data_IF_496085119449
#
_entry.id   IF_496085119449
#
_cell.length_a   1.000
_cell.length_b   1.000
_cell.length_c   1.000
_cell.angle_alpha   90.00
_cell.angle_beta   90.00
_cell.angle_gamma   90.00
#
_symmetry.space_group_name_H-M   'P 1'
#
loop_
_entity.id
_entity.type
_entity.pdbx_description
1 polymer ?
#
# COMPACT_ATOMS: atom_id res chain seq x y z
N UNK A 1 -35.98 16.58 4.06
CA UNK A 1 -35.24 15.12 4.55
C UNK A 1 -33.82 15.89 5.48
N UNK A 2 -33.96 15.43 6.75
CA UNK A 2 -33.06 15.77 7.74
C UNK A 2 -31.57 15.44 7.22
N UNK A 3 -31.06 16.50 7.34
CA UNK A 3 -29.33 17.05 7.01
C UNK A 3 -28.30 15.81 7.65
N UNK A 4 -29.08 15.19 8.89
CA UNK A 4 -28.40 13.65 9.17
C UNK A 4 -28.35 12.91 8.36
N UNK A 5 -29.37 12.17 7.70
CA UNK A 5 -28.87 10.86 6.80
C UNK A 5 -28.75 11.05 5.90
N UNK A 6 -28.09 12.29 4.77
CA UNK A 6 -27.81 12.87 3.61
C UNK A 6 -26.11 12.50 4.12
N UNK A 7 -25.68 13.00 5.17
CA UNK A 7 -24.61 12.88 5.68
C UNK A 7 -23.56 11.38 6.18
N UNK A 8 -24.40 10.14 6.40
CA UNK A 8 -24.72 9.51 6.67
C UNK A 8 -24.03 8.52 5.77
N UNK A 9 -25.39 8.68 4.39
CA UNK A 9 -24.65 7.83 3.15
C UNK A 9 -23.61 8.15 2.17
N UNK A 10 -22.91 9.86 2.67
CA UNK A 10 -22.31 10.25 1.62
C UNK A 10 -21.33 9.77 2.68
N UNK A 11 -20.96 9.99 4.08
CA UNK A 11 -20.06 9.04 4.57
C UNK A 11 -19.36 8.08 4.40
N UNK A 12 -20.31 7.21 3.94
CA UNK A 12 -20.30 5.48 3.64
C UNK A 12 -19.93 5.44 2.01
N UNK A 13 -20.53 6.19 1.38
CA UNK A 13 -19.45 6.30 -0.20
C UNK A 13 -17.94 6.63 -0.18
N UNK A 14 -18.28 7.62 0.48
CA UNK A 14 -16.43 7.98 1.36
C UNK A 14 -15.74 6.98 1.54
N UNK A 15 -16.31 6.38 2.42
CA UNK A 15 -15.28 4.95 3.52
C UNK A 15 -15.28 3.47 2.29
N UNK A 16 -16.28 3.32 1.09
CA UNK A 16 -16.20 2.46 0.48
C UNK A 16 -15.73 2.46 -1.11
N UNK A 17 -15.42 3.88 -1.50
CA UNK A 17 -14.64 4.30 -2.63
C UNK A 17 -13.54 4.64 -2.08
N UNK A 18 -12.62 5.20 -1.28
CA UNK A 18 -11.71 5.47 -0.69
C UNK A 18 -11.24 4.26 -0.14
N UNK A 19 -11.86 2.51 -0.14
CA UNK A 19 -11.23 1.59 -0.09
C UNK A 19 -10.46 1.34 -1.58
N UNK A 20 -11.41 1.22 -2.77
CA UNK A 20 -11.13 1.33 -4.05
C UNK A 20 -9.94 1.93 -4.45
N UNK A 21 -8.49 1.20 -5.45
CA UNK A 21 -7.26 2.23 -5.82
C UNK A 21 -8.30 3.13 -7.20
N UNK A 22 -8.00 4.29 -6.95
CA UNK A 22 -8.58 5.18 -7.99
C UNK A 22 -7.81 4.75 -9.49
N UNK A 23 -6.95 3.94 -9.75
CA UNK A 23 -6.59 3.40 -11.31
C UNK A 23 -7.41 2.72 -11.47
N UNK A 24 -7.97 1.62 -10.81
CA UNK A 24 -8.90 0.19 -11.00
C UNK A 24 -10.43 1.11 -11.44
N UNK A 25 -11.17 2.46 -10.88
CA UNK A 25 -11.91 3.38 -10.91
C UNK A 25 -11.73 3.50 -12.60
N UNK A 26 -12.72 3.49 -13.37
CA UNK A 26 -13.14 3.95 -15.13
C UNK A 26 -13.02 5.40 -14.40
N UNK A 27 -12.49 6.01 -15.71
CA UNK A 27 -12.47 7.86 -15.89
C UNK A 27 -14.14 8.53 -15.72
N UNK A 28 -14.72 6.94 -16.32
CA UNK A 28 -16.18 7.55 -16.48
C UNK A 28 -16.98 7.19 -15.60
N UNK A 29 -16.36 6.48 -14.16
CA UNK A 29 -17.01 5.76 -13.09
C UNK A 29 -17.00 6.50 -12.10
N UNK A 30 -16.26 7.54 -12.07
CA UNK A 30 -16.16 9.00 -11.01
C UNK A 30 -15.92 10.04 -11.60
N UNK A 31 -16.76 10.94 -11.46
CA UNK A 31 -16.92 12.31 -11.82
C UNK A 31 -15.65 13.31 -11.41
N UNK A 32 -15.22 14.31 -11.75
CA UNK A 32 -13.94 15.22 -11.32
C UNK A 32 -14.72 15.85 -10.12
N UNK A 33 -16.00 15.97 -10.01
CA UNK A 33 -16.54 16.63 -8.29
C UNK A 33 -16.95 15.69 -7.39
N UNK A 34 -16.99 14.19 -7.69
CA UNK A 34 -17.37 13.16 -7.11
C UNK A 34 -15.80 12.79 -6.48
N UNK A 35 -14.59 12.67 -7.04
CA UNK A 35 -13.09 12.81 -6.78
C UNK A 35 -12.88 14.03 -5.90
N UNK A 36 -13.13 14.92 -6.12
CA UNK A 36 -12.98 16.36 -5.05
C UNK A 36 -13.98 16.20 -3.69
N UNK A 37 -14.84 15.75 -4.04
CA UNK A 37 -15.91 15.51 -2.79
C UNK A 37 -14.91 13.75 -1.74
N UNK A 38 -14.43 12.85 -2.71
CA UNK A 38 -13.74 11.77 -1.91
C UNK A 38 -12.46 12.30 -0.98
N UNK A 39 -12.20 13.49 -1.82
CA UNK A 39 -10.34 13.54 -1.64
C UNK A 39 -10.87 14.72 -0.50
N UNK A 40 -11.65 15.42 -0.79
CA UNK A 40 -11.87 16.72 0.69
C UNK A 40 -12.35 16.12 2.17
N UNK A 41 -13.09 14.72 2.14
CA UNK A 41 -13.42 13.73 3.18
C UNK A 41 -12.42 13.23 3.92
N UNK A 42 -11.45 12.82 2.90
CA UNK A 42 -9.77 11.88 3.06
C UNK A 42 -8.69 12.94 3.30
N UNK A 43 -8.72 13.73 2.86
CA UNK A 43 -7.53 14.58 3.33
C UNK A 43 -6.65 14.51 4.67
N UNK A 44 -7.19 14.48 5.46
CA UNK A 44 -6.48 14.59 7.18
C UNK A 44 -7.71 13.77 7.87
N UNK A 45 -8.03 12.35 7.30
CA UNK A 45 -8.38 11.78 7.87
C UNK A 45 -7.62 10.06 8.64
N UNK A 46 -7.87 9.69 9.63
CA UNK A 46 -6.81 8.35 10.26
C UNK A 46 -7.46 7.12 9.27
N UNK A 47 -8.41 7.41 8.69
CA UNK A 47 -9.36 6.78 7.75
C UNK A 47 -8.47 5.57 6.47
N UNK A 48 -8.57 4.42 5.76
CA UNK A 48 -7.60 3.47 4.68
C UNK A 48 -7.98 4.51 4.28
N UNK A 49 -7.13 4.58 3.31
CA UNK A 49 -7.36 5.03 1.47
C UNK A 49 -6.53 4.34 0.79
N UNK A 50 -7.01 3.52 -0.31
CA UNK A 50 -6.05 2.37 -1.70
C UNK A 50 -5.18 2.89 -2.10
N UNK A 51 -5.25 4.33 -2.71
CA UNK A 51 -4.02 4.87 -3.66
C UNK A 51 -3.06 5.66 -3.42
N UNK A 52 -1.85 5.70 -3.47
CA UNK A 52 -0.95 5.98 -3.23
C UNK A 52 -0.90 7.98 -3.79
N UNK A 53 -0.15 8.31 -3.26
CA UNK A 53 -0.69 9.87 -3.33
C UNK A 53 0.09 10.57 -4.83
N UNK A 54 1.12 9.97 -5.42
CA UNK A 54 1.23 9.88 -6.79
C UNK A 54 -0.34 9.75 -7.81
N UNK A 55 -0.71 8.42 -7.45
CA UNK A 55 -1.72 7.70 -8.12
C UNK A 55 -3.19 8.76 -7.66
N UNK A 56 -2.74 9.48 -6.90
CA UNK A 56 -3.88 10.39 -6.14
C UNK A 56 -3.94 11.79 -7.69
N UNK A 57 -2.47 12.32 -7.74
CA UNK A 57 -2.46 13.05 -8.45
C UNK A 57 -2.61 13.07 -9.77
N UNK A 58 -2.12 11.82 -10.35
CA UNK A 58 -2.29 10.85 -11.75
C UNK A 58 -3.91 10.95 -12.19
N UNK A 59 -4.81 10.53 -11.35
CA UNK A 59 -6.17 10.81 -11.55
C UNK A 59 -6.71 11.60 -11.62
N UNK A 60 -6.14 12.94 -10.64
CA UNK A 60 -6.62 14.04 -11.12
C UNK A 60 -6.27 14.76 -12.13
N UNK A 61 -5.46 14.82 -12.78
CA UNK A 61 -4.74 15.23 -13.83
C UNK A 61 -5.64 15.20 -14.90
N UNK A 62 -5.76 13.43 -15.00
CA UNK A 62 -6.33 12.80 -16.22
C UNK A 62 -7.94 13.34 -16.32
N UNK A 63 -8.20 13.55 -15.09
CA UNK A 63 -9.85 14.14 -15.28
C UNK A 63 -10.06 15.23 -15.49
N UNK A 64 -9.15 16.49 -15.24
CA UNK A 64 -9.33 17.84 -15.34
C UNK A 64 -8.92 17.70 -16.97
N UNK A 65 -7.94 17.02 -17.32
CA UNK A 65 -7.61 17.35 -18.92
C UNK A 65 -9.32 16.29 -19.63
N UNK A 66 -9.63 15.73 -19.28
CA UNK A 66 -11.17 15.15 -19.53
C UNK A 66 -12.00 16.52 -19.68
N UNK A 67 -12.77 16.65 -18.48
CA UNK A 67 -12.96 18.28 -18.25
C UNK A 67 -12.78 19.18 -19.48
N UNK A 68 -11.58 19.50 -19.51
CA UNK A 68 -11.41 19.90 -20.55
C UNK A 68 -11.35 19.61 -21.77
N UNK A 69 -11.14 18.53 -22.53
CA UNK A 69 -11.56 17.73 -23.78
C UNK A 69 -13.26 17.67 -24.04
N UNK A 70 -14.35 17.78 -23.34
CA UNK A 70 -15.50 17.80 -22.89
C UNK A 70 -15.75 19.08 -23.07
N UNK A 71 -15.76 20.15 -22.61
CA UNK A 71 -16.18 21.28 -23.08
C UNK A 71 -15.58 21.67 -24.24
N UNK A 72 -14.92 21.59 -24.85
CA UNK A 72 -13.92 21.76 -25.74
C UNK A 72 -15.06 21.10 -26.81
N UNK A 73 -15.85 19.65 -27.26
CA UNK A 73 -16.04 18.71 -27.43
C UNK A 73 -17.55 19.53 -27.66
N UNK A 74 -17.98 20.32 -26.65
CA UNK A 74 -19.55 20.69 -26.74
C UNK A 74 -19.65 22.47 -27.00
N UNK A 75 -17.87 23.06 -26.89
CA UNK A 75 -18.29 24.46 -27.40
C UNK A 75 -18.14 23.81 -29.27
N UNK A 76 -17.17 23.41 -29.59
CA UNK A 76 -17.93 22.87 -31.12
C UNK A 76 -18.97 22.09 -31.90
N UNK A 77 -19.67 21.32 -31.03
CA UNK A 77 -21.16 21.20 -31.60
C UNK A 77 -22.28 22.48 -31.22
N UNK A 78 -21.87 23.19 -30.35
CA UNK A 78 -22.59 24.40 -30.29
C UNK A 78 -22.54 25.23 -31.30
N UNK A 79 -21.05 25.63 -32.17
CA UNK A 79 -20.85 26.19 -33.54
C UNK A 79 -21.34 25.39 -34.67
N UNK A 80 -21.37 23.87 -34.71
CA UNK A 80 -21.58 23.00 -35.56
C UNK A 80 -22.68 22.85 -35.79
N UNK A 81 -23.95 23.22 -36.43
CA UNK A 81 -24.92 23.06 -37.13
C UNK A 81 -24.79 22.66 -38.46
N UNK A 82 -23.84 21.65 -39.00
CA UNK A 82 -23.45 21.39 -40.13
C UNK A 82 -21.66 20.88 -40.52
N UNK A 83 -21.58 19.89 -40.14
CA UNK A 83 -21.04 18.67 -41.15
C UNK A 83 -20.67 17.54 -40.31
N UNK A 84 -21.49 16.25 -40.61
CA UNK A 84 -21.24 14.84 -40.05
C UNK A 84 -19.36 14.10 -40.14
N UNK A 85 -18.89 13.88 -38.92
CA UNK A 85 -17.89 13.69 -39.05
C UNK A 85 -17.72 12.63 -38.23
N UNK A 86 -17.78 11.22 -38.82
CA UNK A 86 -17.79 10.12 -37.24
C UNK A 86 -16.37 10.00 -37.22
N UNK A 87 -16.00 9.97 -35.59
CA UNK A 87 -14.61 9.62 -35.57
C UNK A 87 -14.45 8.48 -33.97
N UNK A 88 -13.96 7.18 -34.43
CA UNK A 88 -14.74 5.62 -33.81
C UNK A 88 -13.28 6.26 -32.77
N UNK A 89 -13.69 5.99 -31.34
CA UNK A 89 -12.41 6.04 -30.43
C UNK A 89 -12.31 4.32 -30.50
N UNK A 90 -10.78 4.59 -31.02
CA UNK A 90 -10.24 2.94 -30.60
C UNK A 90 -9.03 3.68 -30.23
N UNK A 91 -8.31 3.70 -29.27
CA UNK A 91 -6.89 4.10 -29.09
C UNK A 91 -6.87 3.36 -28.09
N UNK A 92 -6.11 2.34 -28.33
CA UNK A 92 -5.33 1.19 -27.77
C UNK A 92 -4.04 1.44 -27.32
N UNK A 93 -3.00 1.41 -25.74
CA UNK A 93 -2.32 2.25 -25.94
C UNK A 93 -0.62 1.35 -26.00
N UNK A 94 0.06 2.16 -27.53
CA UNK A 94 0.95 1.21 -27.78
C UNK A 94 2.14 2.26 -27.29
N UNK A 95 2.79 1.43 -26.32
CA UNK A 95 4.50 2.11 -25.72
C UNK A 95 5.16 2.03 -27.10
N UNK A 96 5.36 2.83 -28.17
CA UNK A 96 6.35 3.55 -28.38
C UNK A 96 5.61 4.61 -29.21
N UNK A 97 5.75 6.27 -29.21
CA UNK A 97 6.24 6.84 -30.27
C UNK A 97 6.91 7.86 -30.38
N UNK A 98 7.38 8.27 -31.41
CA UNK A 98 8.31 9.80 -31.67
C UNK A 98 7.31 10.98 -30.83
N UNK A 99 7.95 11.77 -30.19
CA UNK A 99 7.55 13.06 -29.81
C UNK A 99 7.18 14.06 -31.32
N UNK A 100 6.25 14.02 -31.29
CA UNK A 100 5.50 14.88 -33.24
C UNK A 100 5.67 16.61 -32.38
N UNK A 101 5.97 17.69 -32.74
CA UNK A 101 5.68 19.00 -32.94
C UNK A 101 4.09 19.07 -32.46
N UNK A 102 3.43 18.30 -33.11
CA UNK A 102 2.22 19.12 -33.05
C UNK A 102 1.32 18.55 -31.36
N UNK A 103 2.20 17.65 -30.63
CA UNK A 103 1.76 17.12 -29.72
C UNK A 103 1.57 18.38 -28.06
N UNK A 104 2.57 18.76 -28.67
CA UNK A 104 3.43 19.87 -27.83
C UNK A 104 2.78 21.20 -27.79
N UNK A 105 2.02 21.57 -29.07
CA UNK A 105 1.62 22.54 -29.50
C UNK A 105 0.18 22.52 -29.13
N UNK A 106 -0.34 21.59 -28.77
CA UNK A 106 -1.79 20.69 -28.38
C UNK A 106 -1.66 20.91 -26.88
N UNK A 107 -1.02 20.57 -26.07
CA UNK A 107 -0.68 20.96 -24.63
C UNK A 107 -0.77 22.10 -24.28
N UNK A 108 0.24 22.93 -24.83
CA UNK A 108 0.36 24.18 -24.37
C UNK A 108 -1.09 25.14 -24.80
N UNK A 109 -1.61 24.67 -25.57
CA UNK A 109 -2.81 25.28 -25.55
C UNK A 109 -4.31 24.82 -24.62
N UNK A 110 -4.15 23.60 -23.92
CA UNK A 110 -5.20 22.91 -23.27
C UNK A 110 -4.63 23.42 -22.00
N UNK A 111 -3.33 23.49 -21.84
CA UNK A 111 -2.87 23.75 -20.03
C UNK A 111 -3.13 24.47 -19.27
N UNK A 112 -3.47 26.20 -19.69
CA UNK A 112 -4.31 26.47 -19.03
C UNK A 112 -5.93 25.94 -18.78
N UNK A 113 -6.37 25.59 -18.91
CA UNK A 113 -7.92 25.32 -18.53
C UNK A 113 -7.30 24.12 -17.61
N UNK A 114 -6.67 23.39 -17.87
CA UNK A 114 -6.21 21.82 -17.64
C UNK A 114 -5.59 22.67 -15.78
N UNK A 115 -5.10 23.89 -16.05
CA UNK A 115 -4.31 24.03 -14.47
C UNK A 115 -5.60 24.47 -13.78
N UNK A 116 -6.54 25.70 -14.32
CA UNK A 116 -7.81 25.97 -13.95
C UNK A 116 -8.98 25.12 -13.04
N UNK A 117 -9.06 23.88 -13.72
CA UNK A 117 -9.85 22.88 -13.20
C UNK A 117 -9.11 22.52 -11.87
N UNK A 118 -7.53 21.93 -12.29
CA UNK A 118 -7.23 20.94 -11.15
C UNK A 118 -6.46 22.10 -9.97
N UNK A 119 -6.51 23.35 -10.54
CA UNK A 119 -6.48 23.90 -8.95
C UNK A 119 -7.77 24.26 -7.82
N UNK A 120 -8.63 23.48 -8.32
CA UNK A 120 -9.78 22.71 -7.07
C UNK A 120 -9.85 21.78 -6.69
N UNK A 121 -8.76 20.93 -7.15
CA UNK A 121 -8.40 19.72 -6.32
C UNK A 121 -7.44 19.24 -5.66
N UNK A 122 -6.18 20.16 -6.31
CA UNK A 122 -5.01 20.86 -6.02
C UNK A 122 -4.54 20.60 -4.35
N UNK A 123 -5.52 21.41 -3.36
CA UNK A 123 -5.24 21.52 -1.98
C UNK A 123 -5.67 20.32 -1.74
N UNK A 124 -6.11 18.91 -1.94
CA UNK A 124 -6.44 17.95 -1.57
C UNK A 124 -5.49 16.69 -1.90
N UNK A 125 -3.99 17.44 -2.28
CA UNK A 125 -3.32 16.13 -2.91
C UNK A 125 -1.51 16.68 -2.22
N UNK A 126 -0.94 16.20 -1.35
CA UNK A 126 -0.14 15.94 -0.11
C UNK A 126 1.07 15.63 -1.18
N UNK A 127 1.68 16.55 -1.78
CA UNK A 127 3.14 16.26 -2.73
C UNK A 127 4.55 15.78 -1.99
N UNK A 128 3.89 16.31 -0.31
CA UNK A 128 5.19 15.82 1.01
C UNK A 128 4.85 14.23 0.72
N UNK A 129 3.79 13.34 0.60
CA UNK A 129 4.28 11.93 0.02
C UNK A 129 4.68 11.33 -1.35
N UNK A 130 4.57 12.41 -2.25
CA UNK A 130 5.46 11.91 -3.48
C UNK A 130 7.19 11.58 -3.76
N UNK A 131 7.17 10.23 -4.06
CA UNK A 131 8.90 10.73 -3.91
C UNK A 131 9.52 11.83 -4.87
N UNK A 132 10.76 12.00 -4.53
CA UNK A 132 11.34 13.01 -5.54
C UNK A 132 11.56 12.56 -6.47
N UNK A 133 12.28 11.56 -7.19
CA UNK A 133 11.99 11.10 -8.71
C UNK A 133 10.92 11.77 -9.44
N UNK A 134 9.67 10.71 -8.99
CA UNK A 134 8.73 11.45 -9.82
C UNK A 134 8.04 12.95 -9.84
N UNK A 135 8.50 13.89 -8.79
CA UNK A 135 8.55 15.25 -8.37
C UNK A 135 9.18 15.83 -9.76
N UNK A 136 10.57 15.23 -9.77
CA UNK A 136 11.26 16.37 -10.58
C UNK A 136 11.20 15.75 -12.31
N UNK A 137 10.57 14.30 -12.21
CA UNK A 137 10.77 14.03 -13.73
C UNK A 137 9.62 13.68 -14.45
N UNK A 138 8.25 13.78 -13.60
CA UNK A 138 6.93 13.75 -14.13
C UNK A 138 5.97 15.26 -13.78
N UNK A 139 6.01 15.32 -12.52
CA UNK A 139 5.27 16.32 -11.99
C UNK A 139 5.58 17.79 -12.54
N UNK A 140 7.05 17.91 -12.11
CA UNK A 140 7.46 19.51 -11.99
C UNK A 140 7.72 19.77 -13.84
N UNK A 141 8.18 19.07 -14.68
CA UNK A 141 7.85 18.95 -15.97
C UNK A 141 6.27 19.57 -16.95
N UNK A 142 5.52 18.75 -16.03
CA UNK A 142 4.15 19.53 -16.72
C UNK A 142 3.74 20.85 -15.89
N UNK A 143 4.41 21.45 -15.19
CA UNK A 143 4.17 22.88 -15.13
C UNK A 143 2.43 22.99 -14.61
N UNK A 144 1.54 22.43 -13.91
CA UNK A 144 0.71 22.44 -13.84
C UNK A 144 0.08 22.46 -12.42
N UNK A 145 1.22 22.80 -11.70
CA UNK A 145 1.18 22.95 -10.22
C UNK A 145 2.19 24.22 -10.00
N UNK A 146 1.92 25.35 -8.74
CA UNK A 146 2.21 26.28 -8.87
C UNK A 146 3.71 25.95 -8.21
N UNK A 147 4.69 26.92 -8.70
CA UNK A 147 5.65 26.72 -7.93
C UNK A 147 5.93 27.03 -6.60
N UNK A 148 5.00 27.42 -6.04
CA UNK A 148 5.32 27.90 -4.41
C UNK A 148 5.17 26.29 -3.48
N UNK A 149 4.38 25.44 -4.23
CA UNK A 149 3.49 24.15 -3.93
C UNK A 149 4.68 23.02 -4.25
N UNK A 150 5.31 23.09 -5.36
CA UNK A 150 6.90 22.33 -5.17
C UNK A 150 7.68 22.69 -4.27
N UNK A 151 8.01 23.98 -4.31
CA UNK A 151 9.03 24.23 -3.52
C UNK A 151 8.95 24.07 -1.93
N UNK A 152 7.65 24.47 -1.36
CA UNK A 152 7.08 23.49 -0.09
C UNK A 152 7.65 22.15 -0.19
N UNK A 153 7.01 21.19 -1.34
CA UNK A 153 7.04 19.93 -0.96
C UNK A 153 8.93 19.45 -1.26
N UNK A 154 9.73 20.07 -2.35
CA UNK A 154 11.33 20.23 -2.13
C UNK A 154 11.98 20.35 -0.77
N UNK A 155 11.22 21.61 0.36
CA UNK A 155 11.98 22.08 0.94
C UNK A 155 11.83 20.94 2.31
N UNK A 156 10.39 20.11 2.43
CA UNK A 156 10.24 18.83 3.06
C UNK A 156 10.89 17.69 2.69
N UNK A 157 11.50 17.43 2.20
CA UNK A 157 12.66 16.37 1.41
C UNK A 157 13.71 17.25 2.04
N UNK A 158 14.48 18.18 1.98
CA UNK A 158 15.55 18.75 2.03
C UNK A 158 15.86 18.39 3.57
N UNK A 159 14.76 18.29 4.36
CA UNK A 159 14.74 18.60 5.89
C UNK A 159 15.15 16.99 6.31
N UNK A 160 15.00 16.41 5.17
CA UNK A 160 15.39 14.65 5.49
C UNK A 160 13.80 13.98 6.01
N UNK A 161 12.75 14.83 5.64
CA UNK A 161 10.89 14.20 6.03
C UNK A 161 10.76 13.39 5.20
N UNK A 162 10.47 12.36 5.66
CA UNK A 162 9.58 11.44 4.55
C UNK A 162 8.23 11.03 5.69
N UNK A 163 7.02 10.85 4.34
CA UNK A 163 6.08 10.21 4.55
C UNK A 163 5.61 9.03 3.92
N UNK A 164 4.95 8.36 4.36
CA UNK A 164 4.33 7.00 3.87
C UNK A 164 3.34 7.85 2.35
N UNK A 165 3.34 6.71 1.07
CA UNK A 165 3.48 7.22 -0.07
C UNK A 165 1.13 6.94 0.25
N UNK A 166 0.91 6.04 0.93
CA UNK A 166 -0.60 6.36 1.29
C UNK A 166 -0.86 7.70 2.50
N UNK A 167 -1.84 8.27 2.05
CA UNK A 167 -2.40 9.35 3.00
C UNK A 167 -3.13 8.84 3.98
N UNK A 168 -3.57 7.71 3.83
CA UNK A 168 -4.63 6.96 4.75
C UNK A 168 -3.63 5.87 5.07
N UNK A 169 -4.58 4.69 6.40
CA UNK A 169 -3.92 3.54 6.69
C UNK A 169 -3.77 2.60 5.57
N UNK A 170 -2.64 2.00 5.57
CA UNK A 170 -2.64 0.48 4.55
C UNK A 170 -3.82 -0.06 4.60
N UNK A 171 -4.67 0.11 3.51
CA UNK A 171 -6.03 -0.59 3.37
C UNK A 171 -5.99 -2.37 3.60
N UNK A 172 -4.70 -2.62 3.94
CA UNK A 172 -5.25 -4.15 4.64
C UNK A 172 -5.66 -4.06 5.87
N UNK A 173 -6.70 -4.14 6.14
CA UNK A 173 -7.63 -5.52 6.87
C UNK A 173 -7.01 -6.20 5.37
N UNK A 174 -6.07 -6.57 5.05
CA UNK A 174 -5.76 -7.88 4.81
C UNK A 174 -6.65 -8.96 5.75
N UNK A 175 -7.57 -9.60 5.36
CA UNK A 175 -8.51 -10.82 5.92
C UNK A 175 -7.32 -12.19 6.83
N UNK A 176 -6.20 -11.45 7.17
CA UNK A 176 -5.10 -12.26 7.50
C UNK A 176 -5.05 -13.10 8.22
N UNK A 177 -5.58 -14.65 7.72
CA UNK A 177 -5.69 -15.54 9.43
C UNK A 177 -4.38 -17.22 8.72
N UNK A 178 -4.23 -17.71 9.73
CA UNK A 178 -3.51 -18.41 9.25
C UNK A 178 -3.99 -19.43 8.48
N UNK A 179 -3.13 -20.10 7.31
CA UNK A 179 -3.41 -21.00 6.47
C UNK A 179 -3.80 -22.33 6.74
N UNK A 180 -4.80 -22.73 6.82
CA UNK A 180 -5.58 -23.96 7.38
C UNK A 180 -4.78 -25.15 6.67
N UNK A 181 -4.29 -25.24 5.50
CA UNK A 181 -3.92 -26.25 4.53
C UNK A 181 -2.48 -26.35 4.63
N UNK A 182 -1.53 -25.44 5.17
CA UNK A 182 -0.64 -25.08 5.03
C UNK A 182 -0.10 -24.95 6.30
N UNK A 183 0.49 -26.09 7.40
CA UNK A 183 0.95 -25.72 9.05
C UNK A 183 1.75 -26.90 9.41
N UNK A 184 2.43 -26.85 10.24
CA UNK A 184 2.96 -28.32 10.92
C UNK A 184 1.93 -28.89 11.48
N UNK A 185 2.28 -30.29 11.76
CA UNK A 185 0.18 -31.00 12.13
C UNK A 185 0.18 -30.72 13.68
N UNK A 186 1.60 -30.51 14.33
CA UNK A 186 1.41 -30.00 16.00
C UNK A 186 0.85 -28.70 16.20
N UNK A 187 0.47 -28.11 14.89
CA UNK A 187 -0.15 -26.63 15.29
C UNK A 187 -1.93 -26.99 15.11
N UNK A 188 -2.41 -26.18 16.13
CA UNK A 188 -4.05 -25.89 15.75
C UNK A 188 -4.32 -24.41 15.61
N UNK A 189 -5.54 -24.20 15.07
CA UNK A 189 -5.96 -23.08 14.51
C UNK A 189 -7.40 -23.06 14.78
N UNK A 190 -7.27 -21.57 15.53
CA UNK A 190 -8.88 -21.10 16.58
C UNK A 190 -9.27 -19.69 15.99
N UNK A 191 -10.36 -19.13 16.63
CA UNK A 191 -10.59 -18.08 16.33
C UNK A 191 -10.71 -17.93 14.74
N UNK A 192 -11.63 -18.40 14.03
CA UNK A 192 -11.67 -18.10 12.61
C UNK A 192 -9.75 -18.15 11.58
N UNK A 193 -9.02 -18.59 12.88
CA UNK A 193 -7.79 -19.01 12.18
C UNK A 193 -6.74 -18.13 12.26
N UNK A 194 -7.30 -17.22 13.58
CA UNK A 194 -6.49 -15.62 13.97
C UNK A 194 -5.51 -16.70 15.20
N UNK A 195 -5.70 -17.35 15.56
CA UNK A 195 -4.98 -17.94 16.68
C UNK A 195 -4.55 -19.10 16.33
N UNK A 196 -2.92 -18.88 16.12
CA UNK A 196 -2.25 -20.35 16.22
C UNK A 196 -1.65 -20.66 17.67
N UNK A 197 -1.91 -21.93 18.13
CA UNK A 197 -1.71 -22.62 19.50
C UNK A 197 -0.44 -24.01 18.94
N UNK A 198 0.17 -24.07 19.60
CA UNK A 198 1.22 -25.43 19.32
C UNK A 198 0.60 -26.21 20.50
N UNK A 199 0.58 -27.95 19.73
CA UNK A 199 -0.06 -28.80 20.97
C UNK A 199 0.32 -28.82 21.90
N UNK A 200 0.28 -29.52 22.99
CA UNK A 200 0.96 -29.49 24.52
C UNK A 200 1.21 -31.14 24.42
N UNK A 201 0.74 -31.70 23.57
CA UNK A 201 1.00 -33.40 23.25
C UNK A 201 2.25 -33.14 21.91
N UNK A 202 3.36 -33.66 22.42
CA UNK A 202 4.17 -33.98 20.88
C UNK A 202 5.68 -33.64 21.75
N UNK A 203 6.65 -34.25 20.25
CA UNK A 203 8.11 -33.30 20.41
C UNK A 203 8.31 -31.60 20.92
N UNK A 204 9.26 -31.52 21.69
CA UNK A 204 9.47 -29.90 22.14
C UNK A 204 10.17 -30.00 20.22
N UNK A 205 9.65 -29.61 19.20
CA UNK A 205 10.27 -29.10 18.01
C UNK A 205 9.53 -27.78 17.16
N UNK A 206 9.87 -27.37 16.73
CA UNK A 206 9.29 -25.92 16.07
C UNK A 206 8.65 -26.61 15.09
N UNK A 207 7.25 -26.09 14.94
CA UNK A 207 6.58 -26.23 14.03
C UNK A 207 6.47 -24.72 13.26
N UNK A 208 5.95 -24.40 11.53
CA UNK A 208 5.78 -23.56 11.40
C UNK A 208 4.51 -23.13 10.58
N UNK A 209 3.62 -22.33 10.13
CA UNK A 209 2.47 -21.99 9.78
C UNK A 209 2.44 -20.35 8.34
N UNK A 210 2.04 -20.80 7.68
CA UNK A 210 1.86 -19.40 6.79
C UNK A 210 0.63 -18.83 6.97
N UNK A 211 0.88 -17.49 6.40
CA UNK A 211 -1.11 -16.82 6.54
C UNK A 211 -1.33 -17.27 5.52
N UNK A 212 -2.92 -16.88 5.06
CA UNK A 212 -3.53 -16.99 3.61
C UNK A 212 -3.05 -16.08 2.39
N UNK A 213 -2.35 -15.08 2.75
CA UNK A 213 -2.19 -14.04 1.82
C UNK A 213 -0.54 -13.95 1.24
N UNK A 214 -0.68 -14.29 0.38
CA UNK A 214 0.32 -13.89 -0.97
C UNK A 214 0.63 -12.54 -0.62
N UNK A 215 2.06 -11.91 -1.11
CA UNK A 215 2.87 -10.52 -1.28
C UNK A 215 3.75 -10.68 -2.40
N UNK A 216 3.04 -10.19 -3.26
CA UNK A 216 3.77 -10.19 -4.79
C UNK A 216 3.66 -8.63 -5.41
N UNK A 217 3.22 -7.76 -4.75
CA UNK A 217 3.34 -6.73 -5.84
C UNK A 217 4.50 -5.17 -4.68
N UNK A 218 4.63 -4.16 -5.65
CA UNK A 218 5.21 -3.09 -5.26
C UNK A 218 4.23 -2.80 -3.78
N UNK A 219 5.84 -2.15 -2.72
CA UNK A 219 4.71 -1.24 -1.29
C UNK A 219 4.81 -1.44 -0.34
N UNK A 220 4.46 -1.13 0.69
CA UNK A 220 4.58 -1.56 2.02
C UNK A 220 3.42 -1.93 2.60
N UNK A 221 3.65 -2.80 3.30
CA UNK A 221 3.11 -3.97 4.10
C UNK A 221 3.12 -3.96 5.74
N UNK A 222 2.14 -4.28 6.45
CA UNK A 222 2.23 -4.15 7.64
C UNK A 222 1.10 -4.98 8.35
N UNK A 223 1.72 -5.85 9.47
CA UNK A 223 0.69 -6.73 10.01
C UNK A 223 1.21 -6.50 11.70
N UNK A 224 -0.02 -6.93 12.34
CA UNK A 224 0.50 -6.66 13.58
C UNK A 224 0.32 -8.70 14.49
N UNK A 225 1.48 -9.00 15.06
CA UNK A 225 1.14 -10.15 16.29
C UNK A 225 1.04 -9.97 17.13
N UNK A 226 0.09 -10.39 17.88
CA UNK A 226 0.40 -11.02 19.68
C UNK A 226 1.35 -12.22 20.27
N UNK A 227 1.75 -12.24 20.98
CA UNK A 227 2.31 -13.36 21.69
C UNK A 227 1.61 -13.86 22.60
N UNK A 228 0.47 -14.65 22.52
CA UNK A 228 -0.63 -15.10 23.73
C UNK A 228 0.29 -15.86 25.02
N UNK A 229 0.72 -16.44 24.52
CA UNK A 229 1.39 -17.57 25.63
C UNK A 229 3.22 -17.37 24.88
N UNK A 230 3.71 -17.59 25.74
CA UNK A 230 5.49 -17.47 25.61
C UNK A 230 5.53 -18.95 25.56
N UNK A 231 6.47 -19.61 24.34
CA UNK A 231 7.67 -20.83 24.44
C UNK A 231 8.79 -20.73 24.52
N UNK A 232 9.43 -21.59 23.79
CA UNK A 232 11.20 -21.38 24.36
C UNK A 232 11.89 -19.96 23.64
N UNK A 233 10.71 -20.25 22.17
CA UNK A 233 10.92 -18.70 21.51
C UNK A 233 9.79 -18.49 20.47
N UNK A 234 8.69 -18.22 20.48
CA UNK A 234 8.48 -17.44 18.92
C UNK A 234 8.76 -16.90 18.23
N UNK A 235 8.76 -17.18 16.99
CA UNK A 235 8.82 -16.66 15.78
C UNK A 235 8.35 -16.06 14.82
N UNK A 236 8.32 -14.52 14.24
CA UNK A 236 7.42 -13.70 13.29
C UNK A 236 7.97 -13.32 11.93
N UNK A 237 7.85 -13.37 11.21
CA UNK A 237 8.33 -12.62 9.81
C UNK A 237 7.91 -12.99 8.95
N UNK A 238 8.25 -13.57 7.89
CA UNK A 238 7.82 -13.92 6.50
C UNK A 238 8.99 -15.33 5.22
N UNK A 239 8.12 -15.34 4.77
CA UNK A 239 8.71 -16.48 4.02
C UNK A 239 8.50 -16.99 2.57
N UNK A 240 9.37 -17.18 2.07
CA UNK A 240 9.05 -17.84 0.54
C UNK A 240 7.55 -18.47 -0.31
N UNK A 241 7.50 -18.03 -1.06
CA UNK A 241 6.14 -19.32 -1.78
C UNK A 241 6.41 -20.30 -1.91
N UNK A 242 8.08 -20.91 -1.91
CA UNK A 242 7.70 -21.89 -2.01
C UNK A 242 9.47 -22.66 -0.73
N UNK A 243 9.32 -23.63 -0.81
CA UNK A 243 10.39 -24.18 -0.05
C UNK A 243 10.55 -24.16 1.46
N UNK A 244 9.34 -23.85 2.22
CA UNK A 244 9.36 -23.53 3.82
C UNK A 244 8.75 -25.62 4.08
N UNK A 245 9.78 -26.03 5.11
CA UNK A 245 9.41 -27.30 5.69
C UNK A 245 8.50 -26.92 6.83
N UNK A 246 6.92 -27.30 6.97
CA UNK A 246 6.36 -26.83 7.99
C UNK A 246 6.97 -27.38 9.66
N UNK A 247 7.32 -28.38 9.28
CA UNK A 247 7.54 -29.58 10.72
C UNK A 247 9.07 -28.55 11.18
N UNK A 248 9.71 -27.88 10.29
CA UNK A 248 10.67 -27.34 11.06
C UNK A 248 11.25 -25.36 11.44
N UNK A 249 11.61 -25.53 12.11
CA UNK A 249 12.16 -24.28 12.61
C UNK A 249 12.09 -22.92 11.42
N UNK A 250 11.42 -21.84 11.13
CA UNK A 250 11.32 -21.07 9.87
C UNK A 250 12.94 -21.06 9.52
N UNK A 251 13.85 -19.97 10.85
CA UNK A 251 14.80 -19.38 10.42
C UNK A 251 16.00 -19.83 10.21
N UNK A 252 16.06 -21.45 10.62
CA UNK A 252 16.63 -22.66 10.39
C UNK A 252 17.44 -22.32 8.26
N UNK A 253 16.07 -22.26 7.77
CA UNK A 253 15.13 -22.53 6.44
C UNK A 253 15.67 -21.59 5.33
N UNK A 254 16.78 -21.46 4.80
CA UNK A 254 16.94 -20.32 3.91
C UNK A 254 16.25 -19.95 2.96
N UNK A 255 14.71 -20.38 2.89
CA UNK A 255 12.80 -19.30 2.30
C UNK A 255 12.22 -18.74 3.45
N UNK A 256 13.07 -18.64 4.65
CA UNK A 256 12.26 -17.94 5.48
C UNK A 256 13.33 -16.36 6.43
N UNK A 257 12.65 -15.82 6.98
CA UNK A 257 13.28 -14.18 7.62
C UNK A 257 12.72 -14.12 8.71
N UNK A 258 12.79 -14.28 9.64
CA UNK A 258 12.05 -13.96 11.34
C UNK A 258 12.71 -13.40 12.57
N UNK A 259 11.90 -12.63 13.11
CA UNK A 259 12.20 -12.24 14.72
C UNK A 259 12.34 -13.38 15.25
N UNK A 260 12.31 -13.72 16.36
CA UNK A 260 12.63 -14.75 17.79
C UNK A 260 12.37 -13.47 18.83
N UNK A 261 11.20 -14.28 19.75
CA UNK A 261 11.31 -13.46 21.13
C UNK A 261 12.40 -13.50 22.01
N UNK A 262 13.69 -13.85 21.25
CA UNK A 262 15.01 -13.95 22.23
C UNK A 262 15.95 -12.57 21.87
N UNK A 263 14.77 -11.74 20.81
CA UNK A 263 15.33 -10.62 20.66
C UNK A 263 16.61 -10.83 19.19
N UNK A 264 16.50 -11.63 18.73
CA UNK A 264 17.06 -12.39 17.78
C UNK A 264 16.43 -12.64 16.21
N UNK A 265 17.03 -12.20 14.95
CA UNK A 265 16.63 -12.48 14.01
C UNK A 265 17.49 -13.64 13.49
N UNK A 266 16.95 -14.33 12.29
CA UNK A 266 17.33 -15.16 12.28
C UNK A 266 16.73 -15.93 10.49
N UNK A 267 17.91 -16.08 9.90
CA UNK A 267 17.36 -16.31 8.45
C UNK A 267 18.41 -17.72 7.91
N UNK A 268 18.24 -18.58 7.04
CA UNK A 268 19.50 -19.82 6.76
C UNK A 268 19.99 -19.91 8.09
N UNK A 269 19.69 -20.09 9.62
CA UNK A 269 21.10 -20.55 10.69
C UNK A 269 21.17 -19.61 10.77
N UNK A 270 21.74 -18.36 10.22
CA UNK A 270 22.55 -17.02 10.36
C UNK A 270 21.28 -16.33 11.80
N UNK A 271 22.21 -16.10 12.58
CA UNK A 271 21.36 -15.10 13.74
C UNK A 271 22.29 -14.26 13.59
N UNK A 272 21.11 -12.66 14.24
CA UNK A 272 22.18 -11.66 14.54
C UNK A 272 20.81 -11.13 15.72
N UNK A 273 21.66 -10.02 16.37
CA UNK A 273 20.82 -9.28 17.49
C UNK A 273 20.33 -8.27 17.12
N UNK A 274 19.00 -8.32 17.43
CA UNK A 274 18.53 -7.12 16.90
C UNK A 274 17.57 -5.98 17.73
N UNK A 275 16.77 -6.99 18.98
CA UNK A 275 16.51 -6.07 19.79
C UNK A 275 16.51 -6.94 21.39
N UNK A 276 15.64 -6.59 22.63
CA UNK A 276 15.66 -7.13 23.56
C UNK A 276 14.80 -8.27 24.03
N UNK A 277 15.07 -9.27 24.91
CA UNK A 277 14.03 -10.61 24.64
C UNK A 277 12.69 -9.68 24.94
N UNK A 278 11.70 -11.09 24.60
CA UNK A 278 10.48 -10.46 24.73
C UNK A 278 9.52 -11.91 24.99
N UNK A 279 8.09 -11.26 25.31
CA UNK A 279 7.28 -12.60 25.65
C UNK A 279 6.03 -12.23 25.54
N UNK A 280 5.31 -12.92 26.23
CA UNK A 280 3.27 -13.04 26.24
C UNK A 280 2.73 -11.20 26.52
N UNK A 281 1.81 -11.17 25.94
CA UNK A 281 1.42 -9.65 25.90
C UNK A 281 2.34 -8.74 24.72
N UNK A 282 3.51 -9.38 24.12
CA UNK A 282 3.77 -8.32 23.05
C UNK A 282 3.35 -8.28 22.09
N UNK A 283 2.87 -7.39 21.41
CA UNK A 283 3.06 -6.68 20.22
C UNK A 283 4.01 -6.80 18.99
N UNK A 284 4.12 -7.78 18.08
CA UNK A 284 5.39 -7.36 16.88
C UNK A 284 4.68 -6.80 15.82
N UNK A 285 4.87 -5.73 15.63
CA UNK A 285 4.20 -5.63 13.93
C UNK A 285 5.58 -5.57 13.39
N UNK A 286 5.23 -6.06 11.83
CA UNK A 286 6.32 -6.34 10.93
C UNK A 286 6.04 -5.76 9.81
N UNK A 287 7.30 -4.63 9.02
CA UNK A 287 7.10 -3.42 8.07
C UNK A 287 7.95 -4.19 6.79
N UNK A 288 7.31 -4.69 5.92
CA UNK A 288 7.65 -5.11 4.98
C UNK A 288 7.36 -4.40 3.80
N UNK A 289 8.64 -3.55 3.08
CA UNK A 289 8.79 -3.30 1.95
C UNK A 289 9.17 -3.68 0.80
N UNK A 290 8.19 -4.25 0.03
CA UNK A 290 8.21 -4.64 -1.32
C UNK A 290 9.06 -4.36 -2.44
N UNK A 291 8.95 -2.58 -2.57
CA UNK A 291 9.65 -2.04 -3.25
C UNK A 291 11.16 -1.66 -3.14
N UNK A 292 11.81 -1.45 -2.13
CA UNK A 292 13.06 -1.91 -1.79
C UNK A 292 13.61 -2.87 -1.19
N UNK A 293 12.72 -4.10 -0.71
CA UNK A 293 13.16 -5.20 -0.65
C UNK A 293 13.61 -5.26 0.75
N UNK A 294 13.13 -4.67 1.57
CA UNK A 294 13.72 -4.53 3.03
C UNK A 294 12.29 -4.38 4.28
N UNK A 295 12.87 -5.42 5.35
CA UNK A 295 12.04 -5.41 6.60
C UNK A 295 12.77 -5.17 7.87
N UNK A 296 11.62 -4.65 8.43
CA UNK A 296 11.93 -4.18 10.12
C UNK A 296 10.76 -4.76 10.68
N UNK A 297 10.60 -4.38 12.45
CA UNK A 297 9.83 -4.82 13.33
C UNK A 297 9.66 -3.51 14.16
N UNK A 298 8.77 -3.77 14.39
CA UNK A 298 8.02 -2.88 15.73
C UNK A 298 8.06 -3.75 17.06
N UNK A 299 8.49 -3.74 18.34
CA UNK A 299 7.99 -4.36 19.60
C UNK A 299 7.44 -3.39 20.81
N UNK A 300 5.95 -3.43 20.77
CA UNK A 300 5.29 -2.76 21.61
C UNK A 300 5.12 -0.88 20.79
N UNK A 301 5.33 -0.80 20.06
CA UNK A 301 5.22 -0.03 19.13
C UNK A 301 6.50 1.34 19.14
N UNK A 302 7.29 0.74 19.20
CA UNK A 302 8.65 0.75 19.21
C UNK A 302 9.34 0.35 18.18
N UNK A 303 9.54 1.20 16.74
CA UNK A 303 10.20 0.79 15.75
C UNK A 303 11.49 0.24 15.46
N UNK A 304 12.35 -0.37 15.67
CA UNK A 304 13.51 -0.85 15.59
C UNK A 304 14.03 -0.47 13.81
N UNK A 305 15.68 -0.45 13.78
CA UNK A 305 15.94 -0.42 12.15
C UNK A 305 15.64 -1.57 11.10
N UNK A 306 15.81 -1.10 9.52
CA UNK A 306 15.50 -2.06 8.88
C UNK A 306 16.80 -3.05 8.83
N UNK A 307 16.88 -4.62 8.75
CA UNK A 307 17.47 -5.14 8.67
C UNK A 307 18.95 -5.77 7.42
N UNK A 308 19.82 -4.79 7.50
CA UNK A 308 20.72 -4.93 6.30
C UNK A 308 21.21 -5.66 6.09
N UNK A 309 21.49 -6.96 7.07
CA UNK A 309 22.07 -8.23 6.75
C UNK A 309 20.88 -9.64 5.22
N UNK A 310 19.87 -8.73 5.10
CA UNK A 310 19.10 -9.86 4.53
C UNK A 310 18.66 -8.86 3.13
N UNK A 311 19.99 -8.54 2.27
CA UNK A 311 19.77 -8.23 1.28
C UNK A 311 19.22 -9.22 0.07
N UNK A 312 18.24 -9.02 -0.22
CA UNK A 312 17.14 -9.57 -1.72
C UNK A 312 16.07 -10.34 -1.12
N UNK A 313 15.46 -10.11 -0.22
CA UNK A 313 14.17 -9.93 -0.15
C UNK A 313 13.23 -10.85 -1.77
N UNK A 314 13.12 -12.10 -1.77
CA UNK A 314 12.12 -12.66 -2.90
C UNK A 314 10.86 -11.32 -3.31
N UNK A 315 10.52 -11.49 -4.30
CA UNK A 315 9.61 -10.90 -5.15
C UNK A 315 7.84 -11.84 -4.89
N UNK A 316 7.80 -12.95 -4.25
CA UNK A 316 6.73 -13.47 -3.59
C UNK A 316 6.65 -13.80 -2.05
N UNK A 317 6.14 -13.31 -1.11
CA UNK A 317 6.37 -13.83 0.04
C UNK A 317 5.05 -13.63 1.03
N UNK A 318 4.79 -14.60 2.02
CA UNK A 318 4.03 -15.15 3.02
C UNK A 318 4.32 -14.61 4.36
N UNK A 319 3.46 -13.86 5.41
CA UNK A 319 3.55 -13.66 6.52
C UNK A 319 3.72 -15.03 6.95
N UNK A 320 4.71 -15.39 8.15
CA UNK A 320 5.05 -16.64 8.76
C UNK A 320 5.19 -16.87 9.86
N UNK A 321 5.19 -17.98 10.84
CA UNK A 321 5.32 -17.82 12.09
C UNK A 321 6.09 -19.39 12.53
N UNK A 322 6.70 -19.71 13.52
CA UNK A 322 7.05 -20.52 13.85
C UNK A 322 7.12 -20.80 15.73
N UNK A 323 6.48 -21.61 16.07
CA UNK A 323 5.99 -22.09 17.50
C UNK A 323 6.81 -23.00 17.85
N UNK A 324 6.87 -23.46 19.08
CA UNK A 324 7.07 -24.99 20.12
C UNK A 324 6.14 -24.98 20.78
N UNK A 325 5.90 -25.93 21.73
CA UNK A 325 5.12 -26.27 22.98
C UNK A 325 5.26 -25.17 23.95
N UNK A 326 4.67 -24.36 25.03
CA UNK A 326 3.17 -24.02 24.89
C UNK A 326 2.62 -23.20 24.30
N UNK A 327 3.72 -21.89 22.93
CA UNK A 327 3.24 -21.06 22.39
C UNK A 327 1.91 -20.96 21.63
N UNK A 328 1.30 -19.86 21.77
CA UNK A 328 0.11 -19.37 21.40
C UNK A 328 0.61 -18.18 20.49
N UNK A 329 0.57 -17.49 19.08
CA UNK A 329 0.08 -16.32 18.73
C UNK A 329 -1.42 -16.29 17.76
N UNK A 330 -1.53 -14.71 17.98
CA UNK A 330 -2.53 -14.07 17.35
C UNK A 330 -2.10 -13.27 16.16
N UNK A 331 -2.97 -13.32 15.00
CA UNK A 331 -2.68 -12.00 13.68
C UNK A 331 -4.06 -11.18 14.13
N UNK A 332 -3.63 -10.19 14.21
CA UNK A 332 -4.58 -8.91 14.38
C UNK A 332 -5.50 -8.65 13.17
#
# INVERSE_FOLDING_TARGET
>A
MSGSAENNLIKLLTEHVALIPLDKIKSDELSFQALQCLLSKTSDTNEPFATPEYMVFRHAVIQATKCVSEDIKNMGKNNEDNENDDYNENDDYNENDDYDENDQLKYEEIKPSVMEIFSSILPYIDLNRIDTNTLINIIEPLEIVPDNILLEAYRFKAQNKTLPPLRGIPLYKWNLCWDPRVRGLNLTLRDNNKIVESSHTGQNIHHSVRANKLISEEGIYEWDVIIEETCTYAWIGVCAERGLDYSSFAGQQSCAWVLGSSGKCYHNSIGLEYTKEFGSGTKVTVHLNMTRKTIAFSINGVKHPEITAWLNLPSKLYPVASLRPPGRIRLI
#
